data_IF_748790477689
#
_entry.id   IF_748790477689
#
_cell.length_a   1.000
_cell.length_b   1.000
_cell.length_c   1.000
_cell.angle_alpha   90.00
_cell.angle_beta   90.00
_cell.angle_gamma   90.00
#
_symmetry.space_group_name_H-M   'P 1'
#
loop_
_entity.id
_entity.type
_entity.pdbx_description
1 polymer ?
#
# COMPACT_ATOMS: atom_id res chain seq x y z
N UNK A 1 7.52 -5.68 27.99
CA UNK A 1 6.32 -6.85 26.98
C UNK A 1 5.16 -5.99 26.91
N UNK A 2 4.31 -5.31 27.37
CA UNK A 2 3.30 -4.43 27.12
C UNK A 2 3.26 -3.38 25.64
N UNK A 3 4.68 -2.60 25.53
CA UNK A 3 4.83 -1.35 24.48
C UNK A 3 4.36 -1.92 22.85
N UNK A 4 5.32 -3.39 22.84
CA UNK A 4 5.74 -3.31 21.64
C UNK A 4 4.51 -4.22 21.12
N UNK A 5 3.42 -4.80 22.43
CA UNK A 5 2.46 -5.35 21.50
C UNK A 5 1.12 -4.28 21.20
N UNK A 6 1.18 -3.01 21.61
CA UNK A 6 0.59 -1.91 21.22
C UNK A 6 1.13 -1.51 19.86
N UNK A 7 2.17 -1.16 19.88
CA UNK A 7 2.73 -0.80 18.42
C UNK A 7 2.35 -1.83 17.17
N UNK A 8 2.58 -2.45 17.81
CA UNK A 8 2.16 -4.17 16.39
C UNK A 8 0.80 -3.84 16.37
N UNK A 9 0.12 -3.22 16.87
CA UNK A 9 -1.36 -3.78 16.73
C UNK A 9 -1.61 -1.70 15.92
N UNK A 10 -1.27 -1.00 16.32
CA UNK A 10 -1.16 0.60 15.86
C UNK A 10 -0.85 -0.11 13.93
N UNK A 11 0.11 -0.54 14.54
CA UNK A 11 0.80 -0.69 12.94
C UNK A 11 -0.31 -1.54 12.15
N UNK A 12 -0.76 -2.89 12.42
CA UNK A 12 -1.89 -3.30 11.98
C UNK A 12 -2.70 -2.57 11.81
N UNK A 13 -3.79 -2.07 12.48
CA UNK A 13 -4.54 -0.87 12.49
C UNK A 13 -4.37 0.19 10.90
N UNK A 14 -3.25 0.65 11.08
CA UNK A 14 -2.48 1.76 10.21
C UNK A 14 -2.76 0.98 8.84
N UNK A 15 -1.70 -0.17 8.51
CA UNK A 15 -1.61 -0.89 7.23
C UNK A 15 -3.37 -1.29 6.34
N UNK A 16 -4.34 -1.64 7.51
CA UNK A 16 -5.47 -2.07 6.88
C UNK A 16 -6.47 -0.32 6.92
N UNK A 17 -6.48 0.90 7.28
CA UNK A 17 -6.79 1.79 7.26
C UNK A 17 -6.28 2.30 5.43
N UNK A 18 -4.70 2.47 5.66
CA UNK A 18 -4.04 2.47 4.20
C UNK A 18 -4.40 1.47 2.79
N UNK A 19 -4.82 0.42 3.04
CA UNK A 19 -5.16 -0.80 2.28
C UNK A 19 -6.80 -0.50 1.54
N UNK A 20 -7.62 -0.17 2.69
CA UNK A 20 -8.88 0.56 2.31
C UNK A 20 -8.77 2.17 1.48
N UNK A 21 -7.82 2.91 2.00
CA UNK A 21 -8.04 3.82 0.87
C UNK A 21 -7.86 4.08 -0.38
N UNK A 22 -6.00 2.94 -0.61
CA UNK A 22 -5.93 2.79 -1.96
C UNK A 22 -7.29 1.80 -2.91
N UNK A 23 -7.54 0.87 -1.97
CA UNK A 23 -9.07 0.65 -2.57
C UNK A 23 -10.03 1.84 -3.20
N UNK A 24 -10.15 2.81 -2.54
CA UNK A 24 -11.31 3.85 -2.82
C UNK A 24 -10.55 4.87 -4.21
N UNK A 25 -9.03 4.85 -4.07
CA UNK A 25 -8.03 5.37 -5.52
C UNK A 25 -7.91 4.39 -6.33
N UNK A 26 -8.11 2.99 -6.52
CA UNK A 26 -8.42 2.40 -7.83
C UNK A 26 -9.20 2.32 -8.19
N UNK A 27 -10.23 2.27 -7.23
CA UNK A 27 -11.74 2.31 -7.92
C UNK A 27 -12.24 4.27 -8.61
N UNK A 28 -11.18 5.12 -8.50
CA UNK A 28 -11.27 6.39 -8.97
C UNK A 28 -10.40 6.36 -10.37
N UNK A 29 -9.56 5.84 -9.87
CA UNK A 29 -8.58 5.98 -11.25
C UNK A 29 -9.12 4.33 -12.39
N UNK A 30 -9.95 3.34 -11.95
CA UNK A 30 -10.60 2.88 -12.77
C UNK A 30 -11.56 3.36 -14.01
N UNK A 31 -12.71 4.66 -12.80
CA UNK A 31 -13.43 5.30 -13.02
C UNK A 31 -12.73 6.42 -14.61
N UNK A 32 -12.00 6.87 -13.79
CA UNK A 32 -11.03 8.24 -14.33
C UNK A 32 -10.60 7.86 -16.09
N UNK A 33 -10.12 6.15 -16.16
CA UNK A 33 -10.02 5.88 -17.65
C UNK A 33 -10.65 5.71 -18.01
N UNK A 34 -12.13 5.48 -17.89
CA UNK A 34 -13.24 5.22 -18.92
C UNK A 34 -13.52 6.33 -19.40
N UNK A 35 -13.09 7.19 -19.04
CA UNK A 35 -13.38 8.60 -19.27
C UNK A 35 -12.59 9.65 -19.68
N UNK A 36 -11.45 8.92 -19.07
CA UNK A 36 -10.34 10.00 -20.35
C UNK A 36 -9.94 8.84 -21.34
N UNK A 37 -9.62 9.82 -22.05
CA UNK A 37 -9.45 9.66 -23.81
C UNK A 37 -7.92 10.10 -24.17
N UNK A 38 -7.30 9.61 -25.07
CA UNK A 38 -5.86 10.18 -25.47
C UNK A 38 -5.11 10.20 -24.19
N UNK A 39 -3.92 11.07 -24.54
CA UNK A 39 -3.05 11.11 -23.78
C UNK A 39 -3.06 10.72 -22.71
N UNK A 40 -4.29 11.34 -21.71
CA UNK A 40 -4.26 11.13 -20.45
C UNK A 40 -4.63 9.74 -19.95
N UNK A 41 -4.83 8.64 -20.52
CA UNK A 41 -5.40 7.34 -20.50
C UNK A 41 -4.27 6.46 -19.95
N UNK A 42 -3.41 6.62 -20.96
CA UNK A 42 -1.58 6.27 -20.13
C UNK A 42 -1.61 6.67 -19.08
N UNK A 43 -1.48 7.73 -18.66
CA UNK A 43 -1.60 7.68 -17.21
C UNK A 43 -2.32 7.66 -15.85
N UNK A 44 -3.26 7.39 -16.47
CA UNK A 44 -4.35 7.02 -15.56
C UNK A 44 -4.42 4.95 -15.05
N UNK A 45 -4.48 4.48 -16.43
CA UNK A 45 -3.71 2.86 -16.12
C UNK A 45 -2.53 2.99 -15.50
N UNK A 46 -1.23 3.82 -15.59
CA UNK A 46 0.03 3.70 -14.93
C UNK A 46 -0.88 4.16 -13.41
N UNK A 47 -1.67 5.04 -13.11
CA UNK A 47 -2.02 5.41 -11.47
C UNK A 47 -2.59 3.77 -10.71
N UNK A 48 -3.26 2.95 -11.75
CA UNK A 48 -4.10 2.05 -11.25
C UNK A 48 -3.46 0.83 -11.23
N UNK A 49 -2.28 0.98 -11.65
CA UNK A 49 -0.92 -0.47 -11.98
C UNK A 49 -0.40 0.15 -10.32
N UNK A 50 0.22 1.54 -10.09
CA UNK A 50 0.94 1.65 -9.28
C UNK A 50 0.38 0.98 -7.55
N UNK A 51 -1.60 1.83 -7.46
CA UNK A 51 -2.28 1.35 -6.87
C UNK A 51 -2.30 -0.29 -6.36
N UNK A 52 -2.38 -0.77 -7.42
CA UNK A 52 -2.50 -2.64 -7.08
C UNK A 52 -0.84 -2.74 -6.58
N UNK A 53 0.43 -2.22 -7.06
CA UNK A 53 1.86 -2.49 -6.27
C UNK A 53 1.48 -2.08 -4.96
N UNK A 54 0.99 -1.00 -4.60
CA UNK A 54 1.09 -0.48 -3.41
C UNK A 54 0.14 -1.29 -2.36
N UNK A 55 -1.43 -2.05 -2.56
CA UNK A 55 -1.89 -2.93 -1.95
C UNK A 55 -0.99 -4.15 -1.80
N UNK A 56 -0.23 -4.96 -3.23
CA UNK A 56 -0.06 -6.12 -2.98
C UNK A 56 1.33 -5.55 -1.67
N UNK A 57 2.26 -4.66 -2.02
CA UNK A 57 3.07 -4.43 -0.47
C UNK A 57 2.30 -3.85 0.92
N UNK A 58 0.91 -3.41 1.13
CA UNK A 58 0.48 -3.51 2.23
C UNK A 58 0.13 -4.53 2.60
N UNK A 59 -0.27 -5.67 1.35
CA UNK A 59 -0.62 -6.93 2.38
C UNK A 59 0.56 -7.96 2.45
N UNK A 60 2.06 -7.52 1.65
CA UNK A 60 3.07 -8.32 2.26
C UNK A 60 3.15 -7.55 3.72
N UNK A 61 3.19 -6.50 3.79
CA UNK A 61 3.35 -6.01 5.61
C UNK A 61 2.65 -6.65 6.29
N UNK A 62 1.40 -7.06 5.88
CA UNK A 62 0.38 -7.66 7.17
C UNK A 62 0.69 -8.73 6.99
N UNK A 63 1.40 -9.32 6.50
CA UNK A 63 1.87 -11.00 6.14
C UNK A 63 2.97 -11.24 6.72
N UNK A 64 3.76 -10.37 6.83
CA UNK A 64 5.57 -10.12 7.59
C UNK A 64 5.81 -9.31 8.32
N UNK A 65 5.26 -9.25 9.55
CA UNK A 65 5.65 -7.91 10.12
C UNK A 65 7.10 -8.00 10.69
N UNK A 66 7.85 -9.10 10.65
CA UNK A 66 9.37 -9.03 11.00
C UNK A 66 10.19 -8.55 9.69
N UNK A 67 9.97 -8.01 8.44
CA UNK A 67 10.76 -7.38 7.92
C UNK A 67 10.88 -6.22 8.35
N UNK A 68 10.70 -5.16 8.94
CA UNK A 68 10.73 -4.13 8.98
C UNK A 68 11.90 -3.57 10.62
N UNK A 69 12.68 -4.69 10.85
CA UNK A 69 13.98 -5.03 11.88
C UNK A 69 14.82 -4.01 10.76
N UNK A 70 15.26 -2.95 10.65
CA UNK A 70 16.41 -2.16 10.35
C UNK A 70 17.92 -2.84 10.62
N UNK A 71 17.84 -4.31 11.45
CA UNK A 71 18.96 -5.24 11.70
C UNK A 71 19.65 -5.61 10.69
N UNK A 72 19.06 -5.86 9.24
CA UNK A 72 19.62 -6.68 8.62
C UNK A 72 20.85 -5.47 7.73
N UNK A 73 21.50 -4.65 7.91
CA UNK A 73 22.86 -3.69 7.01
C UNK A 73 23.93 -4.43 7.93
N UNK A 74 24.80 -5.41 7.43
CA UNK A 74 26.09 -5.74 8.31
C UNK A 74 26.74 -4.07 8.08
N UNK A 75 27.64 -4.28 9.59
CA UNK A 75 28.44 -3.30 10.21
C UNK A 75 29.49 -2.88 9.07
N UNK A 76 29.29 -1.40 8.69
CA UNK A 76 30.71 -0.76 7.63
C UNK A 76 32.39 -0.87 7.77
#
# INVERSE_FOLDING_TARGET
MQAENSQAAERNETANELSKLFAIVQEMGRRLANETHGDAYDLVRELNELLHQTRAKIKQIEEHPEFNSTDDLPPA
#
